data_IF_878866295946
#
_entry.id   IF_878866295946
#
_cell.length_a   1.000
_cell.length_b   1.000
_cell.length_c   1.000
_cell.angle_alpha   90.00
_cell.angle_beta   90.00
_cell.angle_gamma   90.00
#
_symmetry.space_group_name_H-M   'P 1'
#
loop_
_entity.id
_entity.type
_entity.pdbx_description
1 polymer ?
#
# COMPACT_ATOMS: atom_id res chain seq x y z
N UNK A 1 0.43 5.51 -5.28
CA UNK A 1 1.38 4.03 -5.32
C UNK A 1 0.56 3.02 -4.80
N UNK A 2 0.45 2.55 -3.68
CA UNK A 2 -0.27 1.36 -3.01
C UNK A 2 -1.63 1.83 -3.14
N UNK A 3 -2.19 2.87 -2.15
CA UNK A 3 -3.88 3.14 -2.30
C UNK A 3 -4.34 3.15 -3.45
N UNK A 4 -3.85 3.99 -4.38
CA UNK A 4 -4.45 3.96 -5.78
C UNK A 4 -4.70 2.74 -6.97
N UNK A 5 -3.42 1.66 -6.61
CA UNK A 5 -3.76 0.80 -7.26
C UNK A 5 -4.87 -0.25 -6.39
N UNK A 6 -4.62 -0.15 -5.17
CA UNK A 6 -6.05 -0.98 -4.43
C UNK A 6 -7.47 0.01 -4.69
N UNK A 7 -7.59 1.27 -5.29
CA UNK A 7 -8.82 1.88 -5.84
C UNK A 7 -9.07 1.34 -6.73
N UNK A 8 -8.02 1.06 -7.93
CA UNK A 8 -8.27 0.26 -9.38
C UNK A 8 -8.52 -0.69 -9.27
N UNK A 9 -8.19 -1.58 -8.22
CA UNK A 9 -8.54 -2.93 -8.18
C UNK A 9 -10.02 -3.39 -7.56
N UNK A 10 -10.32 -2.40 -6.89
CA UNK A 10 -11.76 -2.40 -5.71
C UNK A 10 -12.53 -2.00 -7.04
N UNK A 11 -12.59 -1.21 -8.27
CA UNK A 11 -13.30 -0.83 -8.85
C UNK A 11 -13.31 -1.42 -10.30
N UNK A 12 -12.51 -2.37 -10.72
CA UNK A 12 -12.44 -3.12 -11.69
C UNK A 12 -13.52 -4.04 -11.23
N UNK A 13 -13.67 -4.47 -9.96
CA UNK A 13 -14.27 -5.71 -9.36
C UNK A 13 -15.96 -4.78 -9.30
N UNK A 14 -16.23 -4.23 -9.30
CA UNK A 14 -16.95 -3.07 -9.56
C UNK A 14 -17.41 -3.11 -7.83
N UNK A 15 -16.56 -2.92 -6.66
CA UNK A 15 -16.86 -3.37 -4.89
C UNK A 15 -17.18 -1.54 -4.54
N UNK A 16 -17.98 -1.38 -3.98
CA UNK A 16 -17.96 -0.47 -3.20
C UNK A 16 -17.10 -0.01 -2.49
N UNK A 17 -16.81 1.26 -1.74
CA UNK A 17 -15.05 1.24 -0.47
C UNK A 17 -16.77 0.71 0.76
N UNK A 18 -17.65 1.06 0.68
CA UNK A 18 -18.42 0.64 2.22
C UNK A 18 -18.47 -1.55 1.79
N UNK A 19 -18.05 -1.87 1.17
CA UNK A 19 -18.18 -3.11 1.04
C UNK A 19 -16.40 -3.60 1.52
N UNK A 20 -15.50 -2.90 1.32
CA UNK A 20 -14.01 -3.10 1.42
C UNK A 20 -14.36 -3.12 2.91
N UNK A 21 -14.27 -1.73 3.62
CA UNK A 21 -15.06 -1.66 4.88
C UNK A 21 -15.42 -2.52 5.47
N UNK A 22 -16.51 -3.14 5.27
CA UNK A 22 -17.26 -4.12 6.28
C UNK A 22 -16.31 -5.37 6.63
N UNK A 23 -15.67 -5.82 4.69
CA UNK A 23 -14.94 -6.96 4.92
C UNK A 23 -13.63 -6.82 6.41
N UNK A 24 -12.83 -5.06 6.40
CA UNK A 24 -11.84 -5.18 7.18
C UNK A 24 -12.38 -4.88 8.39
N UNK A 25 -13.57 -4.63 8.88
CA UNK A 25 -13.98 -4.22 10.10
C UNK A 25 -13.51 -2.98 10.58
N UNK A 26 -13.70 -2.17 9.50
CA UNK A 26 -13.36 -0.43 9.61
C UNK A 26 -14.00 0.10 9.18
N UNK A 27 -14.07 1.95 9.34
CA UNK A 27 -14.79 2.75 8.40
C UNK A 27 -14.77 3.08 6.96
N UNK A 28 -15.91 3.34 6.23
CA UNK A 28 -15.41 3.58 5.23
C UNK A 28 -14.34 4.74 4.89
N UNK A 29 -14.23 5.56 5.81
CA UNK A 29 -13.43 7.09 5.68
C UNK A 29 -11.99 6.43 5.32
N UNK A 30 -11.62 5.01 6.31
CA UNK A 30 -10.81 4.27 6.45
C UNK A 30 -10.07 4.02 5.29
N UNK A 31 -11.13 3.42 4.05
CA UNK A 31 -11.03 3.06 2.92
C UNK A 31 -10.99 4.53 2.01
N UNK A 32 -11.45 5.29 2.24
CA UNK A 32 -11.24 6.18 0.96
C UNK A 32 -10.09 7.23 1.77
N UNK A 33 -9.27 7.21 2.68
CA UNK A 33 -8.00 7.79 3.30
C UNK A 33 -6.92 6.59 2.71
N UNK A 34 -7.51 5.25 2.95
CA UNK A 34 -6.05 4.22 2.05
C UNK A 34 -6.08 4.50 0.73
N UNK A 35 -6.95 4.66 -0.12
CA UNK A 35 -7.17 4.86 -1.45
C UNK A 35 -6.36 6.11 -2.01
N UNK A 36 -6.36 7.16 -1.24
CA UNK A 36 -5.84 8.21 -1.55
C UNK A 36 -4.08 8.13 -0.90
N UNK A 37 -4.10 7.35 -0.62
CA UNK A 37 -2.50 7.22 0.08
C UNK A 37 -2.25 7.80 2.01
N UNK A 38 -3.47 8.61 2.10
CA UNK A 38 -3.64 9.30 3.05
C UNK A 38 -3.02 8.55 4.58
N UNK A 39 -3.67 7.62 4.47
CA UNK A 39 -3.56 6.35 5.47
C UNK A 39 -3.01 5.17 5.17
N UNK A 40 -1.60 4.83 5.75
CA UNK A 40 -1.32 3.39 5.35
C UNK A 40 -1.54 2.35 5.55
N UNK A 41 -1.84 1.24 5.27
CA UNK A 41 -2.68 -0.14 5.16
C UNK A 41 -1.37 -1.09 6.27
N UNK A 42 -2.15 -2.08 7.39
CA UNK A 42 -1.64 -2.62 7.78
C UNK A 42 -1.15 -4.15 7.21
N UNK A 43 -0.33 -5.06 7.62
CA UNK A 43 0.09 -6.19 6.48
C UNK A 43 -0.98 -7.37 7.04
N UNK A 44 -1.85 -6.84 7.84
CA UNK A 44 -3.08 -7.91 8.14
C UNK A 44 -4.27 -7.46 6.77
N UNK A 45 -4.66 -6.32 6.76
CA UNK A 45 -5.24 -5.70 6.17
C UNK A 45 -5.12 -5.82 4.65
N UNK A 46 -3.88 -5.49 4.80
CA UNK A 46 -2.75 -6.15 3.05
C UNK A 46 -3.62 -7.47 2.87
N UNK A 47 -3.41 -8.54 3.71
CA UNK A 47 -3.94 -9.99 3.23
C UNK A 47 -5.29 -9.76 3.30
N UNK A 48 -6.06 -9.15 3.89
CA UNK A 48 -7.73 -9.30 3.59
C UNK A 48 -7.68 -8.78 2.36
N UNK A 49 -7.41 -7.69 1.89
CA UNK A 49 -7.48 -6.80 0.91
C UNK A 49 -7.24 -7.73 -0.33
N UNK A 50 -6.50 -8.71 -0.11
CA UNK A 50 -5.44 -9.49 -1.67
C UNK A 50 -6.37 -10.96 -1.78
N UNK A 51 -6.95 -10.79 -0.46
CA UNK A 51 -8.05 -12.00 -0.90
C UNK A 51 -9.52 -11.92 -1.18
N UNK A 52 -9.74 -10.61 -0.87
CA UNK A 52 -10.99 -9.33 -0.93
C UNK A 52 -11.05 -9.84 -2.75
N UNK A 53 -10.34 -9.11 -3.49
CA UNK A 53 -9.80 -8.64 -4.87
C UNK A 53 -8.71 -9.72 -5.48
N UNK A 54 -8.96 -10.95 -4.93
CA UNK A 54 -8.84 -11.99 -5.63
C UNK A 54 -7.03 -11.50 -6.39
N UNK A 55 -6.22 -10.81 -5.54
CA UNK A 55 -4.66 -10.34 -6.21
C UNK A 55 -3.86 -11.03 -5.27
N UNK A 56 -2.70 -11.59 -5.92
CA UNK A 56 -1.87 -12.28 -4.82
C UNK A 56 -1.22 -11.19 -3.81
N UNK A 57 -1.08 -11.17 -2.77
CA UNK A 57 -0.05 -10.90 -1.72
C UNK A 57 1.06 -9.99 -2.49
N UNK A 58 1.98 -11.09 -3.20
CA UNK A 58 3.48 -10.68 -3.65
C UNK A 58 2.95 -9.51 -4.14
N UNK A 59 2.02 -9.47 -5.35
CA UNK A 59 1.55 -8.45 -5.91
C UNK A 59 1.64 -6.71 -5.43
N UNK A 60 1.17 -7.27 -4.17
CA UNK A 60 0.79 -5.93 -3.54
C UNK A 60 2.06 -5.87 -2.35
N UNK A 61 2.82 -6.29 -2.43
CA UNK A 61 4.43 -6.32 -0.91
C UNK A 61 4.72 -5.42 -1.30
N UNK A 62 5.56 -5.73 -2.64
CA UNK A 62 6.04 -4.67 -2.90
C UNK A 62 5.78 -2.69 -2.98
N UNK A 63 4.75 -2.95 -3.59
CA UNK A 63 4.24 -1.38 -2.96
C UNK A 63 4.11 -1.25 -1.57
N UNK A 64 3.40 -1.65 -0.83
CA UNK A 64 3.23 -2.03 0.24
C UNK A 64 4.81 -1.27 1.63
N UNK A 65 5.52 -2.40 1.11
CA UNK A 65 6.75 -1.45 1.25
C UNK A 65 7.60 -0.32 0.80
N UNK A 66 7.59 -0.21 -0.41
CA UNK A 66 7.58 0.91 -0.89
C UNK A 66 7.33 1.95 -0.72
N UNK A 67 5.71 2.17 -0.02
CA UNK A 67 5.17 3.10 0.45
C UNK A 67 5.54 3.95 2.13
N UNK A 68 5.99 2.23 2.65
CA UNK A 68 6.74 2.39 4.06
C UNK A 68 8.44 3.00 4.04
N UNK A 69 8.69 2.60 2.85
CA UNK A 69 10.20 3.60 2.43
C UNK A 69 9.47 4.86 2.24
N UNK A 70 9.23 5.57 1.16
CA UNK A 70 8.64 6.73 0.38
C UNK A 70 8.13 7.59 1.86
N UNK A 71 7.27 7.12 2.92
CA UNK A 71 7.13 8.06 3.51
C UNK A 71 8.10 8.40 4.85
N UNK A 72 8.94 7.62 5.30
CA UNK A 72 11.01 7.32 5.80
C UNK A 72 11.16 8.67 4.95
N UNK A 73 11.86 8.18 3.74
CA UNK A 73 12.73 9.19 3.10
C UNK A 73 11.82 10.82 2.60
N UNK A 74 10.95 10.87 2.48
CA UNK A 74 9.95 11.89 1.72
C UNK A 74 10.59 13.39 1.69
N UNK A 75 10.48 13.33 3.22
CA UNK A 75 10.84 15.27 4.10
C UNK A 75 12.22 15.11 4.28
N UNK A 76 13.41 13.90 4.33
CA UNK A 76 14.58 13.81 4.54
C UNK A 76 15.27 14.48 3.47
N UNK A 77 16.34 15.77 3.55
CA UNK A 77 16.95 16.10 2.70
C UNK A 77 17.90 15.67 2.05
N UNK A 78 18.04 14.46 2.33
CA UNK A 78 18.60 13.09 2.29
C UNK A 78 18.83 12.01 1.43
N UNK A 79 17.31 12.16 1.66
CA UNK A 79 16.60 10.65 1.34
C UNK A 79 16.58 10.17 0.11
N UNK A 80 16.82 10.54 -0.64
CA UNK A 80 17.00 9.80 -2.43
C UNK A 80 18.44 9.27 -1.89
N UNK A 81 19.69 10.10 -1.84
CA UNK A 81 20.86 9.90 -1.53
C UNK A 81 21.17 8.26 -0.93
N UNK A 82 20.48 8.46 0.45
CA UNK A 82 20.32 7.29 1.44
C UNK A 82 19.77 5.97 0.91
N UNK A 83 18.36 6.16 -0.06
CA UNK A 83 18.17 5.03 -1.13
C UNK A 83 19.04 4.48 -1.67
N UNK A 84 19.90 5.27 -2.47
CA UNK A 84 20.78 4.92 -3.33
C UNK A 84 22.01 3.83 -2.62
N UNK A 85 22.34 4.42 -1.67
CA UNK A 85 23.42 4.21 -0.55
C UNK A 85 23.11 2.88 -0.43
N UNK A 86 21.84 2.68 0.33
CA UNK A 86 21.60 0.91 1.02
C UNK A 86 21.21 0.12 -0.31
N UNK A 87 20.45 0.47 -1.36
CA UNK A 87 20.74 0.05 -2.79
C UNK A 87 22.07 -1.01 -3.21
N UNK A 88 23.31 0.06 -3.40
CA UNK A 88 24.11 -0.33 -3.68
C UNK A 88 24.46 -1.47 -2.48
N UNK A 89 24.77 -1.11 -1.75
CA UNK A 89 25.21 -2.51 -0.53
C UNK A 89 24.72 -3.57 -0.80
N UNK A 90 23.27 -3.56 -0.71
CA UNK A 90 22.47 -4.56 -1.22
C UNK A 90 22.56 -5.73 -2.17
N UNK A 91 23.19 -5.09 -3.54
CA UNK A 91 23.29 -5.20 -4.90
C UNK A 91 24.69 -5.87 -4.63
N UNK A 92 25.77 -5.60 -3.48
CA UNK A 92 27.17 -6.25 -3.78
C UNK A 92 27.19 -7.64 -2.54
N UNK A 93 26.41 -7.66 -2.27
CA UNK A 93 26.18 -9.00 -1.06
C UNK A 93 25.00 -10.50 -1.55
#
# INVERSE_FOLDING_TARGET
MLGEKLKELRESKGLLQRQVAAELDVDTAYISKMENNDKPVSKEHLKKISTLLGVPENDLLPLWVGEKVKRVIKNEKFGKQALEIVLKELSNG
#
